data_IF_378431360189
#
_entry.id   IF_378431360189
#
_cell.length_a   1.000
_cell.length_b   1.000
_cell.length_c   1.000
_cell.angle_alpha   90.00
_cell.angle_beta   90.00
_cell.angle_gamma   90.00
#
_symmetry.space_group_name_H-M   'P 1'
#
loop_
_entity.id
_entity.type
_entity.pdbx_description
1 polymer ?
#
# COMPACT_ATOMS: atom_id res chain seq x y z
N UNK A 1 32.01 -2.53 -19.62
CA UNK A 1 31.27 -4.02 -20.00
C UNK A 1 31.06 -4.61 -21.02
N UNK A 2 31.41 -5.54 -21.50
CA UNK A 2 30.42 -5.97 -22.75
C UNK A 2 28.64 -5.60 -22.96
N UNK A 3 28.32 -5.34 -24.18
CA UNK A 3 26.78 -5.44 -24.19
C UNK A 3 25.87 -6.90 -23.50
N UNK A 4 26.60 -7.72 -23.94
CA UNK A 4 26.05 -8.96 -23.42
C UNK A 4 26.02 -9.57 -21.64
N UNK A 5 26.56 -8.64 -21.30
CA UNK A 5 26.45 -8.48 -19.44
C UNK A 5 25.06 -7.92 -18.78
N UNK A 6 25.25 -6.81 -19.50
CA UNK A 6 23.74 -5.94 -19.32
C UNK A 6 22.71 -6.95 -19.51
N UNK A 7 22.45 -7.53 -20.62
CA UNK A 7 21.31 -8.42 -20.66
C UNK A 7 21.11 -9.30 -20.04
N UNK A 8 22.34 -10.24 -19.82
CA UNK A 8 22.24 -11.57 -18.59
C UNK A 8 21.92 -10.85 -17.02
N UNK A 9 22.60 -9.98 -16.73
CA UNK A 9 22.36 -9.23 -15.28
C UNK A 9 20.90 -8.79 -15.26
N UNK A 10 20.39 -7.79 -16.45
CA UNK A 10 18.91 -7.39 -16.68
C UNK A 10 18.06 -8.83 -16.56
N UNK A 11 18.60 -10.01 -16.90
CA UNK A 11 17.55 -11.03 -16.85
C UNK A 11 17.76 -12.43 -15.89
N UNK A 12 18.75 -12.24 -14.67
CA UNK A 12 19.40 -12.41 -13.59
C UNK A 12 18.10 -11.78 -12.50
N UNK A 13 18.42 -10.13 -13.15
CA UNK A 13 17.96 -9.32 -11.84
C UNK A 13 16.14 -9.90 -11.97
N UNK A 14 15.71 -10.28 -13.33
CA UNK A 14 14.22 -10.27 -13.41
C UNK A 14 13.71 -11.71 -12.55
N UNK A 15 14.72 -12.66 -13.08
CA UNK A 15 14.50 -13.85 -12.84
C UNK A 15 14.48 -13.96 -11.12
N UNK A 16 15.82 -13.48 -10.57
CA UNK A 16 15.52 -13.81 -9.16
C UNK A 16 14.47 -12.48 -8.39
N UNK A 17 13.93 -11.61 -8.72
CA UNK A 17 13.03 -10.67 -8.51
C UNK A 17 11.36 -11.56 -8.30
N UNK A 18 11.68 -12.17 -9.28
CA UNK A 18 10.06 -13.11 -9.13
C UNK A 18 10.46 -14.58 -8.29
N UNK A 19 11.87 -14.87 -8.64
CA UNK A 19 11.85 -15.96 -7.50
C UNK A 19 11.63 -15.73 -6.69
N UNK A 20 11.89 -14.76 -5.75
CA UNK A 20 12.21 -14.29 -4.39
C UNK A 20 10.42 -14.18 -3.77
N UNK A 21 10.32 -12.76 -4.79
CA UNK A 21 8.98 -12.51 -3.92
C UNK A 21 7.69 -13.68 -4.73
N UNK A 22 8.02 -14.92 -5.63
CA UNK A 22 6.64 -16.08 -5.89
C UNK A 22 6.84 -16.39 -4.59
N UNK A 23 7.66 -17.03 -3.58
CA UNK A 23 8.03 -17.75 -2.15
C UNK A 23 8.65 -18.80 -3.07
N UNK A 24 9.54 -18.81 -4.16
CA UNK A 24 9.98 -20.38 -4.28
C UNK A 24 11.55 -20.51 -3.38
N UNK A 25 11.49 -19.71 -2.01
CA UNK A 25 12.77 -19.54 -1.65
C UNK A 25 13.17 -19.20 -0.34
N UNK A 26 11.71 -19.78 0.32
CA UNK A 26 11.86 -19.68 1.54
C UNK A 26 12.97 -20.22 2.68
N UNK A 27 13.56 -18.58 3.94
CA UNK A 27 14.41 -19.18 4.50
C UNK A 27 13.87 -19.70 5.73
N UNK A 28 13.22 -19.98 6.05
CA UNK A 28 12.37 -20.33 7.31
C UNK A 28 11.93 -21.56 7.32
N UNK A 29 11.88 -23.01 8.61
CA UNK A 29 11.20 -24.15 8.48
C UNK A 29 9.71 -23.72 8.74
N UNK A 30 8.99 -24.12 8.37
CA UNK A 30 7.38 -24.50 8.67
C UNK A 30 7.32 -25.10 10.16
N UNK A 31 6.93 -24.32 11.20
CA UNK A 31 6.50 -25.29 12.33
C UNK A 31 5.31 -26.09 11.91
N UNK A 32 5.59 -27.31 12.53
CA UNK A 32 4.30 -28.32 12.51
C UNK A 32 3.04 -27.96 13.27
N UNK A 33 1.77 -28.40 12.69
CA UNK A 33 0.66 -28.76 13.51
C UNK A 33 0.40 -28.77 14.46
N UNK A 34 -0.44 -28.60 15.74
CA UNK A 34 -1.38 -28.76 16.85
C UNK A 34 -2.60 -28.82 16.56
N UNK A 35 -3.42 -29.76 16.17
CA UNK A 35 -5.24 -30.17 15.98
C UNK A 35 -6.15 -29.71 17.29
N UNK A 36 -5.49 -28.96 17.81
CA UNK A 36 -6.14 -28.35 18.92
C UNK A 36 -5.04 -27.16 19.68
N UNK A 37 -6.04 -25.52 19.68
CA UNK A 37 -5.57 -24.43 20.20
C UNK A 37 -5.17 -25.06 21.81
N UNK A 38 -4.08 -25.26 22.43
CA UNK A 38 -3.56 -25.12 23.35
C UNK A 38 -3.82 -24.07 24.16
N UNK A 39 -4.83 -23.59 25.68
CA UNK A 39 -4.91 -22.69 26.23
C UNK A 39 -3.92 -21.84 26.62
N UNK A 40 -2.30 -21.94 26.60
CA UNK A 40 -1.25 -21.43 26.53
C UNK A 40 -0.80 -20.07 24.98
N UNK A 41 -2.05 -20.80 24.61
CA UNK A 41 -1.89 -20.15 22.75
C UNK A 41 -2.73 -19.25 22.93
N UNK A 42 -4.15 -18.55 23.53
CA UNK A 42 -5.44 -17.77 23.61
C UNK A 42 -4.78 -16.95 24.62
N UNK A 43 -5.32 -15.89 24.09
CA UNK A 43 -5.42 -14.65 25.22
C UNK A 43 -7.04 -14.79 25.84
N UNK A 44 -6.92 -14.11 27.29
CA UNK A 44 -8.17 -13.97 27.89
C UNK A 44 -8.30 -12.68 28.14
N UNK A 45 -9.73 -12.25 27.34
CA UNK A 45 -9.84 -10.49 27.13
C UNK A 45 -9.92 -9.95 28.75
N UNK A 46 -11.06 -10.70 29.25
CA UNK A 46 -11.33 -10.22 30.37
C UNK A 46 -10.85 -11.48 31.81
N UNK A 47 -10.78 -10.49 32.85
CA UNK A 47 -10.33 -11.56 33.95
C UNK A 47 -11.75 -12.88 34.25
N UNK A 48 -11.17 -13.53 33.63
CA UNK A 48 -12.41 -15.08 34.10
C UNK A 48 -13.55 -14.30 33.03
N UNK A 49 -13.41 -14.33 31.89
CA UNK A 49 -13.92 -14.37 30.54
C UNK A 49 -13.47 -15.83 29.80
N UNK A 50 -14.31 -15.63 28.13
CA UNK A 50 -13.42 -16.83 27.72
C UNK A 50 -12.11 -16.32 27.00
N UNK A 51 -11.69 -17.50 26.12
CA UNK A 51 -10.20 -17.14 25.91
C UNK A 51 -10.58 -16.69 24.05
N UNK A 52 -9.76 -16.29 23.61
CA UNK A 52 -9.64 -15.66 22.00
C UNK A 52 -8.38 -16.22 21.46
N UNK A 53 -8.03 -16.85 20.29
CA UNK A 53 -7.19 -16.84 19.51
C UNK A 53 -6.81 -15.50 18.74
N UNK A 54 -5.36 -14.63 19.38
CA UNK A 54 -4.80 -13.61 18.92
C UNK A 54 -4.67 -13.37 17.58
N UNK A 55 -4.90 -13.85 16.86
CA UNK A 55 -4.63 -14.03 15.02
C UNK A 55 -6.10 -13.92 14.18
N UNK A 56 -6.70 -13.99 13.30
CA UNK A 56 -7.26 -14.08 12.31
C UNK A 56 -7.28 -14.82 10.84
N UNK A 57 -7.81 -15.88 10.64
CA UNK A 57 -7.20 -16.80 9.88
C UNK A 57 -8.49 -16.57 8.57
N UNK A 58 -8.17 -17.51 7.19
CA UNK A 58 -8.68 -17.07 5.99
C UNK A 58 -10.00 -18.43 5.91
N UNK A 59 -9.95 -18.71 6.51
CA UNK A 59 -10.54 -20.51 6.68
C UNK A 59 -10.88 -20.28 8.32
N UNK A 60 -11.27 -21.48 8.58
CA UNK A 60 -11.86 -22.21 10.05
C UNK A 60 -10.81 -23.13 10.85
N UNK A 61 -9.54 -23.02 10.34
CA UNK A 61 -8.16 -23.18 10.73
C UNK A 61 -7.40 -22.55 11.39
N UNK A 62 -6.18 -22.46 11.90
CA UNK A 62 -4.74 -22.00 12.40
C UNK A 62 -3.53 -21.44 11.12
N UNK A 63 -3.88 -22.36 10.33
CA UNK A 63 -2.88 -23.03 9.23
C UNK A 63 -3.09 -21.79 7.96
N UNK A 64 -3.90 -21.18 7.53
CA UNK A 64 -4.38 -20.10 7.12
C UNK A 64 -4.30 -18.69 8.50
N UNK A 65 -3.64 -18.75 9.01
CA UNK A 65 -3.57 -17.33 10.04
C UNK A 65 -3.03 -16.06 9.25
N UNK A 66 -3.55 -15.25 9.36
CA UNK A 66 -3.24 -13.71 9.03
C UNK A 66 -2.52 -12.50 9.76
N UNK A 67 -3.21 -11.65 10.04
CA UNK A 67 -3.16 -10.47 11.04
C UNK A 67 -3.43 -10.73 12.28
N UNK A 68 -2.78 -10.53 13.30
CA UNK A 68 -2.97 -10.55 15.07
C UNK A 68 -4.10 -9.45 14.91
N UNK A 69 -4.74 -10.04 15.82
CA UNK A 69 -5.70 -9.49 17.34
C UNK A 69 -5.11 -7.72 17.39
N UNK A 70 -5.11 -6.69 17.79
CA UNK A 70 -4.42 -5.48 17.88
C UNK A 70 -5.10 -4.63 19.13
N UNK A 71 -6.12 -5.22 19.89
CA UNK A 71 -7.06 -3.83 20.26
C UNK A 71 -8.16 -4.69 20.93
N UNK A 72 -8.24 -4.49 22.12
CA UNK A 72 -9.77 -5.20 22.62
C UNK A 72 -10.68 -4.18 23.63
N UNK A 73 -11.49 -3.55 23.31
CA UNK A 73 -12.47 -2.82 24.02
C UNK A 73 -13.34 -3.54 25.10
N UNK A 74 -13.28 -3.26 26.33
CA UNK A 74 -14.55 -3.79 27.22
C UNK A 74 -15.83 -3.00 26.81
N UNK A 75 -17.04 -3.55 26.94
CA UNK A 75 -18.25 -2.95 26.92
C UNK A 75 -19.40 -3.76 25.29
N UNK A 76 -20.31 -3.43 25.24
CA UNK A 76 -21.61 -4.10 24.57
C UNK A 76 -21.09 -3.45 23.01
N UNK A 77 -21.72 -4.18 22.17
CA UNK A 77 -21.43 -4.19 20.62
C UNK A 77 -21.84 -2.84 19.99
N UNK A 78 -23.39 -3.03 20.57
CA UNK A 78 -24.21 -1.51 19.92
C UNK A 78 -23.53 -0.33 20.83
N UNK A 79 -22.43 -0.47 21.90
CA UNK A 79 -21.94 0.86 22.72
C UNK A 79 -20.19 1.07 21.70
N UNK A 80 -19.61 -0.26 21.82
CA UNK A 80 -18.38 -0.23 21.23
C UNK A 80 -18.92 0.44 19.32
N UNK A 81 -19.52 -0.33 18.51
CA UNK A 81 -19.35 0.33 17.28
C UNK A 81 -20.59 1.82 17.32
N UNK A 82 -21.11 2.52 18.04
CA UNK A 82 -21.76 3.62 17.92
C UNK A 82 -20.62 4.78 19.16
N UNK A 83 -19.46 4.10 19.91
CA UNK A 83 -18.67 4.62 20.00
C UNK A 83 -17.66 5.44 18.74
N UNK A 84 -17.13 4.00 18.03
CA UNK A 84 -16.37 4.32 16.70
C UNK A 84 -17.18 4.91 15.65
N UNK A 85 -18.54 4.68 15.00
CA UNK A 85 -18.89 5.27 14.12
C UNK A 85 -19.62 6.99 14.91
N UNK A 86 -19.84 7.15 16.42
CA UNK A 86 -20.45 8.50 16.89
C UNK A 86 -19.50 9.49 16.72
N UNK A 87 -18.32 9.26 16.57
CA UNK A 87 -17.21 10.38 16.96
C UNK A 87 -17.71 11.78 16.69
N UNK A 88 -19.05 12.43 15.89
CA UNK A 88 -19.14 13.95 15.71
C UNK A 88 -20.34 14.31 16.87
N UNK A 89 -20.13 13.93 17.54
CA UNK A 89 -21.43 14.44 18.89
C UNK A 89 -20.60 14.79 19.92
N UNK A 90 -20.50 16.16 19.77
CA UNK A 90 -20.33 17.28 20.50
C UNK A 90 -21.54 18.14 20.58
N UNK A 91 -22.54 17.35 21.50
CA UNK A 91 -23.42 18.11 21.56
C UNK A 91 -23.59 18.89 23.01
N UNK A 92 -23.41 20.27 22.70
CA UNK A 92 -23.52 21.14 23.89
C UNK A 92 -24.37 22.48 23.62
N UNK A 93 -25.34 22.68 24.58
CA UNK A 93 -26.41 23.37 25.08
C UNK A 93 -26.55 25.06 24.11
N UNK A 94 -27.99 25.87 24.79
CA UNK A 94 -28.62 26.75 24.23
C UNK A 94 -27.40 28.32 24.83
N UNK A 95 -27.17 29.04 24.19
CA UNK A 95 -25.89 30.41 23.95
C UNK A 95 -26.50 31.36 25.24
N UNK A 96 -25.96 31.51 26.33
CA UNK A 96 -26.32 32.06 27.36
C UNK A 96 -26.14 34.12 26.54
N UNK A 97 -27.36 34.74 26.19
CA UNK A 97 -27.32 35.91 25.34
C UNK A 97 -26.35 37.27 25.87
N UNK A 98 -26.04 37.23 26.91
CA UNK A 98 -24.73 37.98 27.24
C UNK A 98 -23.05 37.75 26.45
N UNK A 99 -23.37 36.60 26.15
CA UNK A 99 -21.84 35.94 25.09
C UNK A 99 -22.29 36.02 23.65
N UNK A 100 -22.91 36.77 23.48
CA UNK A 100 -23.31 36.87 21.64
C UNK A 100 -22.35 37.26 20.58
N UNK A 101 -21.03 38.31 21.24
CA UNK A 101 -20.58 39.11 20.87
C UNK A 101 -18.55 39.25 20.72
N UNK A 102 -18.50 37.78 20.86
CA UNK A 102 -16.89 37.71 20.71
C UNK A 102 -17.13 36.62 19.27
N UNK A 103 -16.04 36.93 18.60
CA UNK A 103 -15.91 35.83 17.20
C UNK A 103 -15.19 34.90 17.29
N UNK A 104 -15.43 33.94 18.50
CA UNK A 104 -14.45 32.69 18.59
C UNK A 104 -14.09 32.01 17.24
N UNK A 105 -12.63 31.57 16.75
CA UNK A 105 -12.54 31.17 15.80
C UNK A 105 -11.93 29.46 16.32
N UNK A 106 -12.32 28.76 16.09
CA UNK A 106 -12.38 27.18 16.65
C UNK A 106 -11.29 27.06 15.31
N UNK A 107 -10.07 27.19 15.15
CA UNK A 107 -9.04 26.49 14.27
C UNK A 107 -8.07 25.45 15.23
N UNK A 108 -9.36 24.56 15.81
CA UNK A 108 -8.77 23.08 15.72
C UNK A 108 -9.99 21.73 15.72
N UNK A 109 -9.74 21.38 13.89
CA UNK A 109 -10.59 20.20 13.46
C UNK A 109 -9.64 19.50 12.75
N UNK A 110 -8.86 19.38 12.75
CA UNK A 110 -7.63 18.47 11.75
C UNK A 110 -7.83 17.50 12.53
N UNK A 111 -8.26 16.48 11.34
CA UNK A 111 -7.58 14.89 11.62
C UNK A 111 -8.71 13.70 12.79
N UNK A 112 -10.25 14.04 12.82
CA UNK A 112 -10.95 13.02 13.62
C UNK A 112 -11.16 12.02 12.36
N UNK A 113 -10.91 10.61 13.08
CA UNK A 113 -11.24 9.58 12.04
C UNK A 113 -12.63 9.20 11.39
N UNK A 114 -13.15 9.71 10.54
CA UNK A 114 -14.71 9.02 10.47
C UNK A 114 -14.88 8.13 9.56
N UNK A 115 -14.99 6.92 10.80
CA UNK A 115 -15.16 5.27 10.56
C UNK A 115 -16.75 5.24 9.87
N UNK A 116 -16.73 5.17 8.39
CA UNK A 116 -17.61 4.09 7.50
C UNK A 116 -17.37 2.32 7.38
N UNK A 117 -18.99 1.90 7.11
CA UNK A 117 -19.42 0.92 6.51
C UNK A 117 -18.80 0.23 5.60
N UNK A 118 -17.46 -0.84 5.71
CA UNK A 118 -16.75 -1.49 5.32
C UNK A 118 -17.05 -3.00 4.74
N UNK A 119 -16.71 -3.08 3.08
CA UNK A 119 -16.56 -4.40 2.54
C UNK A 119 -15.22 -4.92 2.60
N UNK A 120 -14.98 -6.34 3.42
CA UNK A 120 -13.89 -6.95 2.88
C UNK A 120 -14.16 -8.28 2.70
N UNK A 121 -12.29 -9.05 2.88
CA UNK A 121 -12.83 -10.57 2.63
C UNK A 121 -13.11 -11.11 4.23
N UNK A 122 -14.13 -11.85 4.39
CA UNK A 122 -14.46 -12.87 5.53
C UNK A 122 -13.19 -13.23 6.33
N UNK A 123 -12.97 -13.30 7.67
CA UNK A 123 -11.79 -14.35 8.51
C UNK A 123 -12.29 -14.22 9.47
N UNK A 124 -12.00 -15.22 10.22
CA UNK A 124 -12.67 -15.96 11.34
C UNK A 124 -11.18 -16.15 12.25
N UNK A 125 -11.91 -15.88 13.41
CA UNK A 125 -11.01 -16.31 14.99
C UNK A 125 -11.76 -17.47 15.62
N UNK A 126 -11.28 -17.73 16.89
CA UNK A 126 -11.35 -18.65 17.28
C UNK A 126 -11.89 -18.31 19.06
N UNK A 127 -12.90 -18.65 19.63
CA UNK A 127 -13.41 -18.29 21.03
C UNK A 127 -13.74 -19.89 22.01
N UNK A 128 -12.92 -19.81 22.84
CA UNK A 128 -13.31 -20.86 23.91
C UNK A 128 -14.14 -20.20 25.23
N UNK A 129 -15.00 -20.39 24.81
CA UNK A 129 -16.43 -19.76 25.81
C UNK A 129 -16.95 -20.65 26.84
N UNK A 130 -16.27 -21.74 27.04
CA UNK A 130 -17.04 -23.37 27.30
C UNK A 130 -17.10 -22.95 29.08
N UNK A 131 -15.69 -22.38 29.31
CA UNK A 131 -16.26 -22.04 31.37
C UNK A 131 -17.39 -21.58 31.74
N UNK A 132 -18.39 -20.61 30.89
CA UNK A 132 -19.36 -20.03 30.56
C UNK A 132 -20.83 -20.49 30.28
N UNK A 133 -20.34 -21.87 29.85
CA UNK A 133 -21.66 -22.29 29.26
C UNK A 133 -21.99 -22.23 28.02
N UNK A 134 -21.03 -21.42 26.88
CA UNK A 134 -21.12 -21.20 25.25
C UNK A 134 -19.96 -22.79 24.62
N UNK A 135 -19.84 -22.29 23.75
CA UNK A 135 -19.64 -23.48 22.62
C UNK A 135 -17.76 -22.65 22.30
N UNK A 136 -17.04 -23.40 21.85
CA UNK A 136 -15.82 -23.86 21.12
C UNK A 136 -15.77 -23.61 20.10
N UNK A 137 -15.94 -22.47 19.33
CA UNK A 137 -16.68 -21.61 17.72
C UNK A 137 -15.62 -21.04 16.98
N UNK A 138 -15.84 -21.31 15.67
CA UNK A 138 -14.77 -20.38 14.82
C UNK A 138 -15.74 -18.91 15.04
N UNK A 139 -15.22 -17.87 14.86
CA UNK A 139 -16.61 -16.52 14.66
C UNK A 139 -16.16 -15.87 13.54
N UNK A 140 -17.09 -15.42 12.49
CA UNK A 140 -16.82 -14.26 11.73
C UNK A 140 -16.49 -13.10 12.35
N UNK A 141 -16.52 -11.98 11.38
CA UNK A 141 -16.94 -10.23 11.16
C UNK A 141 -18.03 -10.38 12.19
N UNK A 142 -18.00 -9.48 13.23
CA UNK A 142 -19.40 -8.95 13.89
C UNK A 142 -19.64 -7.72 12.61
N UNK A 143 -19.44 -6.73 12.78
CA UNK A 143 -18.92 -5.89 11.47
C UNK A 143 -17.38 -5.42 11.12
N UNK A 144 -17.71 -4.34 10.13
CA UNK A 144 -16.08 -3.61 9.43
C UNK A 144 -16.47 -2.20 9.24
N UNK A 145 -15.46 -1.59 9.70
CA UNK A 145 -15.31 -0.16 9.43
C UNK A 145 -14.19 -0.18 8.84
N UNK A 146 -13.96 1.78 7.99
CA UNK A 146 -13.13 2.16 7.13
C UNK A 146 -13.11 3.57 7.66
N UNK A 147 -11.90 4.13 7.28
CA UNK A 147 -11.76 5.81 7.23
C UNK A 147 -10.58 5.57 5.98
N UNK A 148 -10.87 6.68 5.13
CA UNK A 148 -10.06 6.61 3.48
C UNK A 148 -11.11 6.55 2.80
N UNK A 149 -10.09 5.63 1.51
CA UNK A 149 -10.47 5.64 0.16
C UNK A 149 -10.31 4.41 -0.35
N UNK A 150 -11.55 3.31 -1.09
CA UNK A 150 -11.31 2.51 -1.68
C UNK A 150 -9.74 2.41 -2.58
N UNK A 151 -9.94 3.13 -3.46
CA UNK A 151 -9.04 3.37 -4.80
C UNK A 151 -7.61 3.92 -4.08
N UNK A 152 -7.51 4.27 -3.05
CA UNK A 152 -6.45 5.18 -2.49
C UNK A 152 -5.90 4.35 -1.22
N UNK A 153 -6.09 5.08 0.34
CA UNK A 153 -5.51 4.25 1.27
C UNK A 153 -6.54 4.54 1.99
N UNK A 154 -6.39 3.38 3.28
CA UNK A 154 -7.71 3.86 4.20
C UNK A 154 -6.98 2.97 5.81
N UNK A 155 -7.43 2.96 6.76
CA UNK A 155 -7.59 2.40 7.99
C UNK A 155 -8.86 1.77 7.57
N UNK A 156 -8.77 0.50 8.44
CA UNK A 156 -9.57 -0.79 8.44
C UNK A 156 -9.66 -1.51 9.66
N UNK A 157 -10.88 -1.51 10.34
CA UNK A 157 -11.55 -2.50 11.49
C UNK A 157 -12.00 -3.81 10.92
N UNK A 158 -11.68 -4.82 11.71
CA UNK A 158 -12.97 -5.82 11.89
C UNK A 158 -13.26 -5.88 13.42
N UNK A 159 -13.76 -6.08 13.97
CA UNK A 159 -14.39 -6.29 15.16
C UNK A 159 -15.28 -7.70 15.12
N UNK A 160 -14.86 -8.40 15.98
CA UNK A 160 -15.18 -9.79 16.51
C UNK A 160 -15.69 -9.12 17.92
N UNK A 161 -17.12 -10.22 17.94
CA UNK A 161 -17.64 -10.05 19.51
C UNK A 161 -18.26 -11.31 19.55
N UNK A 162 -19.18 -12.13 21.03
CA UNK A 162 -19.73 -12.98 21.79
C UNK A 162 -20.83 -12.61 22.13
N UNK A 163 -21.71 -13.12 22.48
CA UNK A 163 -23.22 -12.98 23.25
C UNK A 163 -22.31 -14.01 24.94
N UNK A 164 -21.54 -14.13 24.91
CA UNK A 164 -21.12 -14.68 26.13
C UNK A 164 -20.17 -13.77 27.26
N UNK A 165 -19.70 -12.57 26.42
CA UNK A 165 -19.00 -11.56 27.45
C UNK A 165 -19.07 -10.18 26.77
N UNK A 166 -18.49 -9.63 27.23
CA UNK A 166 -18.76 -7.77 27.32
C UNK A 166 -17.69 -7.40 26.88
N UNK A 167 -16.90 -8.20 25.76
CA UNK A 167 -15.48 -7.67 25.11
C UNK A 167 -15.97 -7.67 23.21
N UNK A 168 -15.30 -6.86 22.48
CA UNK A 168 -15.21 -6.59 21.30
C UNK A 168 -13.28 -6.64 21.16
N UNK A 169 -13.01 -7.74 20.25
CA UNK A 169 -11.62 -7.53 19.78
C UNK A 169 -11.96 -7.13 18.06
N UNK A 170 -10.79 -6.65 18.05
CA UNK A 170 -11.26 -5.25 17.08
C UNK A 170 -9.39 -5.56 16.42
N UNK A 171 -9.32 -5.93 14.89
CA UNK A 171 -7.79 -6.01 14.12
C UNK A 171 -7.94 -4.79 13.30
N UNK A 172 -7.38 -3.84 13.68
CA UNK A 172 -7.19 -1.81 12.88
C UNK A 172 -5.77 -2.45 11.91
N UNK A 173 -5.80 -1.82 10.85
CA UNK A 173 -4.83 -1.99 9.67
C UNK A 173 -4.78 -1.27 8.78
N UNK A 174 -3.72 -0.43 8.14
CA UNK A 174 -3.83 0.31 7.31
C UNK A 174 -3.56 -0.55 5.95
N UNK A 175 -4.40 -0.28 5.18
CA UNK A 175 -4.41 -1.19 3.68
C UNK A 175 -4.36 0.12 2.28
N UNK A 176 -4.11 -0.11 1.55
CA UNK A 176 -4.71 1.01 0.36
C UNK A 176 -4.53 -0.53 -0.77
N UNK A 177 -5.16 0.10 -1.96
CA UNK A 177 -5.52 -0.47 -3.33
C UNK A 177 -4.50 -0.62 -4.38
N UNK A 178 -3.55 -1.84 -4.32
CA UNK A 178 -2.21 -2.20 -4.88
C UNK A 178 -2.93 -2.23 -6.67
N UNK A 179 -3.18 -1.44 -7.91
CA UNK A 179 -3.37 -1.99 -9.00
C UNK A 179 -2.73 -2.56 -9.77
N UNK A 180 -1.57 -3.09 -9.01
CA UNK A 180 -1.28 -4.17 -9.92
C UNK A 180 -0.67 -5.68 -9.19
N UNK A 181 -1.76 -5.51 -8.15
CA UNK A 181 -2.08 -6.65 -7.67
C UNK A 181 -3.48 -6.98 -7.39
N UNK A 182 -3.98 -6.08 -7.89
CA UNK A 182 -6.00 -6.10 -8.06
C UNK A 182 -6.54 -6.42 -6.57
N UNK A 183 -5.29 -6.16 -5.42
CA UNK A 183 -6.23 -6.12 -4.27
C UNK A 183 -5.94 -5.22 -3.02
N UNK A 184 -6.65 -4.95 -1.75
CA UNK A 184 -5.77 -3.85 -0.98
C UNK A 184 -4.62 -4.95 -0.26
N UNK A 185 -3.64 -4.02 0.04
CA UNK A 185 -2.33 -4.59 0.03
C UNK A 185 -1.85 -3.52 1.38
N UNK A 186 -2.05 -4.90 2.91
CA UNK A 186 -1.85 -3.85 4.13
C UNK A 186 -0.01 -3.72 4.45
N UNK A 187 -0.41 -2.07 5.03
CA UNK A 187 1.55 -1.37 5.04
C UNK A 187 1.21 -1.51 6.30
N UNK A 188 0.52 -1.83 7.21
CA UNK A 188 0.86 -1.12 8.87
C UNK A 188 -0.09 -1.91 9.64
N UNK A 189 0.17 -1.81 11.17
CA UNK A 189 -0.79 -2.43 11.41
C UNK A 189 -1.23 -1.49 13.04
N UNK A 190 0.42 -1.48 13.50
CA UNK A 190 1.20 -0.34 14.67
C UNK A 190 0.73 0.72 14.53
N UNK A 191 1.32 1.46 13.59
CA UNK A 191 0.20 3.34 13.55
C UNK A 191 -1.11 3.32 13.77
N UNK A 192 -1.42 2.22 13.15
CA UNK A 192 -3.12 2.51 12.98
C UNK A 192 -3.50 2.01 14.23
N UNK A 193 -3.14 0.94 15.05
CA UNK A 193 -3.56 0.48 16.54
C UNK A 193 -3.13 2.41 17.48
N UNK A 194 -2.00 2.59 17.25
CA UNK A 194 -1.63 4.06 18.01
C UNK A 194 -2.74 5.05 17.69
N UNK A 195 -3.26 5.13 16.38
CA UNK A 195 -4.02 6.36 15.81
C UNK A 195 -5.34 5.71 16.45
N UNK A 196 -5.68 4.95 16.26
CA UNK A 196 -7.21 4.25 17.10
C UNK A 196 -6.48 4.59 18.80
N UNK A 197 -5.67 4.48 19.03
CA UNK A 197 -5.47 4.57 20.45
C UNK A 197 -5.49 5.72 20.60
N UNK A 198 -5.45 6.61 19.69
CA UNK A 198 -5.35 8.03 19.88
C UNK A 198 -6.77 8.94 20.22
N UNK A 199 -7.38 8.09 19.19
CA UNK A 199 -8.82 8.37 19.03
C UNK A 199 -9.88 7.89 20.79
N UNK A 200 -9.21 7.07 21.51
CA UNK A 200 -9.78 7.01 22.61
C UNK A 200 -8.95 7.75 24.52
N UNK A 201 -8.05 8.45 23.59
CA UNK A 201 -7.14 9.15 24.41
C UNK A 201 -7.37 10.32 25.15
N UNK A 202 -8.65 11.09 24.10
CA UNK A 202 -8.79 12.36 24.53
C UNK A 202 -10.47 11.78 25.06
N UNK A 203 -11.26 11.28 25.27
CA UNK A 203 -12.57 11.16 25.22
C UNK A 203 -12.55 11.01 26.97
N UNK A 204 -13.66 12.09 27.33
CA UNK A 204 -13.71 11.99 28.79
C UNK A 204 -14.60 10.93 29.74
N UNK A 205 -15.09 9.66 28.85
CA UNK A 205 -15.47 8.55 29.34
C UNK A 205 -14.56 7.50 29.26
N UNK A 206 -13.34 7.55 28.86
CA UNK A 206 -11.95 6.15 28.79
C UNK A 206 -11.83 6.52 30.20
N UNK A 207 -11.78 5.40 30.74
CA UNK A 207 -11.03 5.32 32.42
C UNK A 207 -9.73 5.34 32.33
N UNK A 208 -9.17 5.07 31.52
CA UNK A 208 -7.66 3.79 31.45
C UNK A 208 -7.19 3.82 30.19
N UNK A 209 -5.99 3.36 29.76
CA UNK A 209 -5.28 2.90 28.40
C UNK A 209 -3.82 2.68 28.66
N UNK A 210 -3.92 1.35 28.52
CA UNK A 210 -2.29 0.49 29.02
C UNK A 210 -2.18 -0.98 27.71
N UNK A 211 -0.83 -1.24 27.86
CA UNK A 211 -0.46 -2.74 26.43
C UNK A 211 0.11 -3.48 27.83
N UNK A 212 -0.17 -5.19 27.20
CA UNK A 212 -0.54 -5.83 27.93
C UNK A 212 0.97 -7.12 26.64
N UNK A 213 1.83 -7.64 26.82
CA UNK A 213 2.63 -8.18 26.57
C UNK A 213 2.21 -9.82 26.60
N UNK A 214 1.58 -10.60 25.47
CA UNK A 214 1.41 -11.44 25.43
C UNK A 214 1.69 -12.35 24.69
N UNK A 215 3.03 -11.83 23.67
CA UNK A 215 4.31 -12.94 23.12
C UNK A 215 3.92 -13.32 21.71
N UNK A 216 2.69 -12.43 21.09
CA UNK A 216 2.43 -12.82 19.70
C UNK A 216 2.62 -12.27 19.08
N UNK A 217 4.30 -12.59 18.35
CA UNK A 217 4.59 -12.13 17.22
C UNK A 217 4.94 -12.42 15.92
N UNK A 218 3.88 -12.79 15.72
CA UNK A 218 3.36 -13.28 14.02
C UNK A 218 2.21 -12.17 13.81
N UNK A 219 1.97 -12.67 12.61
CA UNK A 219 1.03 -11.98 11.75
C UNK A 219 1.11 -10.44 12.11
N UNK A 220 2.08 -9.38 11.61
CA UNK A 220 3.25 -8.81 11.67
C UNK A 220 2.90 -7.67 13.29
N UNK A 221 2.72 -8.08 14.38
CA UNK A 221 2.51 -7.74 15.74
C UNK A 221 4.20 -8.05 16.51
N UNK A 222 3.99 -7.06 17.11
CA UNK A 222 5.25 -7.36 18.16
C UNK A 222 5.34 -7.95 19.42
N UNK A 223 4.60 -8.77 19.78
CA UNK A 223 3.99 -9.45 20.68
C UNK A 223 3.26 -8.95 22.24
N UNK A 224 2.88 -6.97 21.55
CA UNK A 224 1.69 -6.50 22.81
C UNK A 224 0.45 -6.60 21.80
N UNK A 225 -0.20 -6.36 22.63
CA UNK A 225 -1.81 -6.05 22.51
C UNK A 225 -2.23 -5.14 23.62
N UNK A 226 -3.13 -4.31 23.17
CA UNK A 226 -3.02 -3.01 24.26
C UNK A 226 -4.89 -2.73 24.81
N UNK A 227 -4.71 -3.17 25.94
CA UNK A 227 -5.30 -3.47 27.27
C UNK A 227 -5.25 -2.27 27.73
N UNK A 228 -6.83 -1.73 28.03
CA UNK A 228 -6.92 0.01 28.55
C UNK A 228 -6.84 0.12 30.00
N UNK A 229 -6.08 0.74 30.14
CA UNK A 229 -5.80 1.46 31.80
C UNK A 229 -4.53 2.33 32.30
N UNK A 230 -5.02 3.35 32.91
CA UNK A 230 -4.31 4.42 32.45
C UNK A 230 -3.05 5.37 33.10
N UNK A 231 -2.14 5.94 32.46
CA UNK A 231 -0.85 6.62 32.97
C UNK A 231 -0.04 7.77 31.78
N UNK A 232 -0.34 8.67 32.34
CA UNK A 232 -0.08 10.00 31.48
C UNK A 232 1.41 10.56 31.19
N UNK A 233 2.34 10.22 29.79
CA UNK A 233 3.59 11.08 29.92
C UNK A 233 3.74 11.85 28.43
N UNK A 234 4.26 13.14 28.68
CA UNK A 234 3.88 14.15 27.40
C UNK A 234 5.02 14.14 26.25
N UNK A 235 4.45 14.91 24.91
CA UNK A 235 5.72 14.59 23.75
C UNK A 235 6.88 15.59 23.79
N UNK A 236 7.50 15.26 22.92
CA UNK A 236 8.90 15.92 23.21
C UNK A 236 8.34 16.83 21.53
N UNK A 237 8.59 17.90 21.42
CA UNK A 237 8.46 18.82 20.27
C UNK A 237 10.00 18.83 19.81
N UNK A 238 10.26 18.64 18.96
CA UNK A 238 11.47 19.06 18.12
C UNK A 238 11.25 19.96 16.65
N UNK A 239 10.86 21.42 16.59
CA UNK A 239 10.73 22.35 15.37
C UNK A 239 11.71 22.44 14.63
N UNK A 240 11.87 23.02 13.48
CA UNK A 240 12.87 23.25 12.93
C UNK A 240 13.17 23.37 11.05
N UNK A 241 12.44 25.00 10.95
CA UNK A 241 12.57 25.30 9.58
C UNK A 241 13.63 26.25 9.83
N UNK A 242 14.42 26.40 8.36
CA UNK A 242 15.48 27.47 7.97
C UNK A 242 16.81 27.35 8.69
N UNK A 243 17.42 26.80 7.62
CA UNK A 243 19.34 26.94 7.93
C UNK A 243 19.97 25.56 7.15
N UNK A 244 20.34 25.85 6.14
CA UNK A 244 21.25 25.56 5.42
C UNK A 244 21.66 26.31 4.04
N UNK A 245 21.87 27.78 4.45
CA UNK A 245 23.22 28.37 3.47
C UNK A 245 24.19 28.38 3.06
N UNK A 246 25.18 27.10 2.24
CA UNK A 246 26.39 27.20 2.03
C UNK A 246 27.72 26.42 2.39
N UNK A 247 27.65 25.03 2.13
CA UNK A 247 29.37 24.89 2.17
C UNK A 247 29.43 24.43 0.46
N UNK A 248 29.44 25.24 -0.51
CA UNK A 248 30.03 25.41 -1.96
C UNK A 248 31.08 25.64 -1.92
N UNK A 249 32.05 24.65 -1.96
CA UNK A 249 33.51 25.29 -2.12
C UNK A 249 33.87 25.60 -3.47
N UNK A 250 34.08 26.69 -2.77
CA UNK A 250 34.78 27.89 -4.29
C UNK A 250 35.83 27.07 -5.47
N UNK A 251 36.26 25.75 -5.79
CA UNK A 251 37.03 25.15 -6.70
C UNK A 251 36.15 24.21 -7.77
N UNK A 252 34.73 24.17 -7.30
CA UNK A 252 34.15 22.92 -8.10
C UNK A 252 33.01 23.67 -9.28
N UNK A 253 33.21 24.99 -9.24
CA UNK A 253 32.33 26.08 -10.08
C UNK A 253 32.81 25.95 -11.45
N UNK A 254 34.48 26.13 -11.67
CA UNK A 254 34.78 26.22 -12.94
C UNK A 254 34.74 24.86 -13.68
N UNK A 255 34.74 23.70 -13.35
CA UNK A 255 33.91 22.48 -13.96
C UNK A 255 32.74 22.63 -14.75
N UNK A 256 31.78 23.60 -14.36
CA UNK A 256 30.48 22.90 -15.31
C UNK A 256 29.89 23.73 -16.46
N UNK A 257 30.55 24.98 -16.47
CA UNK A 257 30.18 25.79 -17.72
C UNK A 257 31.09 25.39 -18.83
N UNK A 258 31.74 24.30 -19.22
CA UNK A 258 32.46 23.63 -20.01
C UNK A 258 31.07 22.22 -20.15
N UNK A 259 30.62 21.94 -19.56
CA UNK A 259 30.09 20.47 -19.67
C UNK A 259 28.47 20.98 -20.04
N UNK A 260 28.04 22.17 -19.89
CA UNK A 260 26.66 22.64 -20.02
C UNK A 260 25.97 22.09 -21.14
N UNK A 261 26.70 22.75 -22.61
CA UNK A 261 26.22 22.59 -23.56
C UNK A 261 26.29 20.74 -24.44
N UNK A 262 27.05 20.34 -23.55
CA UNK A 262 27.41 18.90 -23.79
C UNK A 262 26.02 17.93 -22.96
N UNK A 263 25.84 18.62 -22.10
CA UNK A 263 24.87 17.61 -21.25
C UNK A 263 23.78 17.96 -22.23
N UNK A 264 23.12 20.00 -22.23
CA UNK A 264 22.04 20.39 -22.57
C UNK A 264 22.23 19.50 -24.52
N UNK A 265 23.06 19.43 -24.89
CA UNK A 265 23.09 18.55 -26.43
C UNK A 265 22.28 17.06 -26.17
N UNK A 266 22.68 16.29 -25.07
CA UNK A 266 22.16 15.19 -24.93
C UNK A 266 21.39 14.84 -23.95
N UNK A 267 20.51 16.07 -23.64
CA UNK A 267 19.27 16.52 -23.11
C UNK A 267 18.51 16.15 -23.98
N UNK A 268 18.57 17.46 -25.21
CA UNK A 268 17.63 17.31 -26.60
C UNK A 268 17.90 16.29 -27.22
N UNK A 269 18.89 15.39 -27.19
CA UNK A 269 18.98 13.90 -28.17
C UNK A 269 18.36 13.02 -27.59
N UNK A 270 18.03 13.47 -26.00
CA UNK A 270 17.24 11.98 -25.31
C UNK A 270 15.68 12.67 -25.07
N UNK A 271 15.03 13.88 -26.05
CA UNK A 271 13.57 14.34 -25.49
C UNK A 271 12.40 13.43 -25.07
N UNK A 272 12.85 12.31 -25.82
CA UNK A 272 12.00 11.33 -26.25
C UNK A 272 11.69 10.16 -25.08
N UNK A 273 13.11 9.98 -24.24
CA UNK A 273 13.19 9.54 -23.61
C UNK A 273 12.66 10.08 -21.87
N UNK A 274 12.78 11.88 -22.08
CA UNK A 274 12.27 12.49 -20.55
C UNK A 274 10.78 12.19 -20.70
N UNK A 275 9.90 12.54 -22.31
CA UNK A 275 8.64 12.50 -22.40
C UNK A 275 8.59 10.90 -21.97
N UNK A 276 8.85 9.87 -22.76
CA UNK A 276 8.94 8.23 -22.27
C UNK A 276 8.79 8.17 -20.65
N UNK A 277 9.56 8.77 -19.67
CA UNK A 277 10.02 8.77 -18.34
C UNK A 277 8.33 9.57 -17.61
N UNK A 278 8.06 10.69 -17.91
CA UNK A 278 7.12 11.23 -17.65
C UNK A 278 5.41 10.89 -17.91
N UNK A 279 5.14 10.05 -19.39
CA UNK A 279 4.41 9.27 -19.67
C UNK A 279 3.97 8.09 -18.85
N UNK A 280 5.16 7.47 -18.76
CA UNK A 280 4.87 6.19 -17.40
C UNK A 280 4.48 6.26 -16.46
N UNK A 281 5.35 7.32 -15.30
CA UNK A 281 4.78 8.30 -14.55
C UNK A 281 3.64 8.20 -14.08
N UNK A 282 3.54 9.47 -15.21
CA UNK A 282 1.63 10.05 -15.39
C UNK A 282 0.24 8.87 -15.47
N UNK A 283 1.08 7.69 -15.90
CA UNK A 283 -0.56 6.89 -16.39
C UNK A 283 -0.19 6.06 -15.13
N UNK A 284 0.78 5.72 -13.98
CA UNK A 284 0.59 5.02 -13.20
C UNK A 284 -0.23 6.36 -12.17
N UNK A 285 0.08 7.39 -11.53
CA UNK A 285 -0.12 8.40 -10.57
C UNK A 285 -1.62 8.92 -11.17
N UNK A 286 -1.74 9.00 -12.43
CA UNK A 286 -3.08 9.01 -13.54
C UNK A 286 -4.22 8.60 -13.56
N UNK A 287 -4.02 6.91 -13.63
CA UNK A 287 -4.64 5.60 -13.19
C UNK A 287 -4.97 5.72 -11.73
N UNK A 288 -4.82 6.15 -10.44
CA UNK A 288 -4.70 6.11 -9.22
C UNK A 288 -5.66 7.58 -9.16
N UNK A 289 -5.31 8.86 -9.56
CA UNK A 289 -6.14 9.77 -9.69
C UNK A 289 -7.11 9.82 -10.20
N UNK A 290 -7.22 9.24 -11.32
CA UNK A 290 -8.86 8.79 -11.72
C UNK A 290 -9.53 8.72 -11.17
N UNK A 291 -9.35 6.98 -10.48
CA UNK A 291 -9.93 6.56 -9.88
C UNK A 291 -10.47 6.98 -8.51
N UNK A 292 -9.50 7.86 -7.86
CA UNK A 292 -10.40 8.30 -6.58
C UNK A 292 -10.82 9.45 -7.06
N UNK A 293 -10.72 10.50 -7.99
CA UNK A 293 -11.77 11.50 -8.65
C UNK A 293 -13.32 10.59 -8.92
N UNK A 294 -13.46 9.77 -9.58
CA UNK A 294 -14.39 9.24 -10.12
C UNK A 294 -15.57 8.12 -8.88
N UNK A 295 -14.13 7.56 -7.98
CA UNK A 295 -14.86 7.17 -6.67
C UNK A 295 -15.67 8.40 -5.85
N UNK A 296 -14.80 9.30 -5.66
CA UNK A 296 -15.76 10.55 -5.06
C UNK A 296 -16.66 11.19 -5.32
N UNK A 297 -16.82 10.85 -7.28
CA UNK A 297 -17.46 11.58 -7.97
C UNK A 297 -18.97 10.79 -8.15
N UNK A 298 -19.33 9.43 -7.71
CA UNK A 298 -20.24 8.72 -8.18
C UNK A 298 -20.01 7.35 -7.07
N UNK A 299 -20.54 7.61 -5.78
CA UNK A 299 -20.51 6.56 -4.96
C UNK A 299 -21.30 5.52 -4.45
N UNK A 300 -22.45 5.35 -5.44
CA UNK A 300 -23.24 4.95 -5.98
C UNK A 300 -22.99 3.18 -6.29
N UNK A 301 -22.05 3.48 -7.10
CA UNK A 301 -21.43 2.29 -7.92
C UNK A 301 -20.23 1.77 -7.27
N UNK A 302 -20.35 0.58 -6.82
CA UNK A 302 -18.92 -0.28 -6.60
C UNK A 302 -17.42 0.19 -6.94
N UNK A 303 -16.50 0.57 -6.17
CA UNK A 303 -14.95 0.84 -6.64
C UNK A 303 -14.54 -0.54 -7.90
N UNK A 304 -14.90 -1.80 -7.49
CA UNK A 304 -14.54 -2.66 -8.27
C UNK A 304 -15.02 -2.30 -9.94
N UNK A 305 -15.95 -2.13 -10.06
CA UNK A 305 -16.30 -1.45 -11.39
C UNK A 305 -15.69 -0.22 -12.25
N UNK A 306 -14.72 0.32 -11.42
CA UNK A 306 -13.90 1.07 -11.56
C UNK A 306 -12.54 0.84 -12.05
N UNK A 307 -12.01 -0.44 -11.29
CA UNK A 307 -10.74 -0.71 -11.45
C UNK A 307 -10.38 -1.42 -12.57
N UNK A 308 -12.22 -2.45 -13.31
CA UNK A 308 -12.53 -2.99 -14.47
C UNK A 308 -12.37 -1.97 -15.43
N UNK A 309 -12.67 -0.69 -15.71
CA UNK A 309 -12.34 0.26 -16.54
C UNK A 309 -10.80 0.64 -16.85
N UNK A 310 -10.01 1.03 -15.62
CA UNK A 310 -8.87 1.64 -15.66
C UNK A 310 -7.39 0.57 -15.74
N UNK A 311 -8.12 -0.55 -15.02
CA UNK A 311 -6.60 -1.42 -14.68
C UNK A 311 -6.30 -1.83 -16.30
N UNK A 312 -6.98 -1.79 -17.17
CA UNK A 312 -6.23 -2.24 -19.03
C UNK A 312 -6.14 -0.89 -18.85
N UNK A 313 -5.43 0.61 -18.71
CA UNK A 313 -4.96 1.09 -18.81
C UNK A 313 -3.68 1.08 -18.72
N UNK A 314 -3.19 0.33 -17.37
CA UNK A 314 -2.08 0.13 -17.05
C UNK A 314 -1.33 -0.86 -17.55
N UNK A 315 -2.20 -2.08 -17.57
CA UNK A 315 -1.34 -3.31 -18.53
C UNK A 315 -1.19 -3.23 -19.74
N UNK A 316 -1.98 -2.58 -20.44
CA UNK A 316 -1.68 -1.87 -21.79
C UNK A 316 -1.13 -0.90 -22.46
N UNK A 317 -1.56 0.71 -21.70
CA UNK A 317 -0.74 1.76 -21.77
C UNK A 317 0.57 1.62 -21.56
N UNK A 318 1.28 1.00 -20.37
CA UNK A 318 2.79 0.95 -20.00
C UNK A 318 3.36 0.49 -21.34
N UNK A 319 3.08 -0.57 -21.84
CA UNK A 319 3.79 -1.47 -23.01
C UNK A 319 3.53 -0.59 -24.25
N UNK A 320 2.49 -0.14 -24.56
CA UNK A 320 2.07 0.64 -25.68
C UNK A 320 2.51 1.83 -25.85
N UNK A 321 2.99 2.66 -24.62
CA UNK A 321 3.60 3.79 -24.51
C UNK A 321 5.31 3.64 -25.03
N UNK A 322 5.73 2.86 -24.06
CA UNK A 322 6.94 2.38 -24.38
C UNK A 322 7.32 2.14 -25.61
N UNK A 323 6.35 1.19 -26.37
CA UNK A 323 6.57 0.97 -27.81
C UNK A 323 6.47 2.44 -29.31
N UNK A 324 5.60 2.97 -28.41
CA UNK A 324 5.28 4.12 -29.49
C UNK A 324 6.64 4.97 -29.25
N UNK A 325 7.18 5.28 -28.03
CA UNK A 325 8.21 6.46 -27.63
C UNK A 325 9.32 5.84 -28.59
N UNK A 326 9.88 4.46 -28.58
CA UNK A 326 11.00 3.90 -28.66
C UNK A 326 11.14 3.39 -29.76
N UNK A 327 10.08 3.04 -30.26
CA UNK A 327 10.38 2.30 -31.60
C UNK A 327 10.62 3.20 -32.97
N UNK A 328 11.43 2.43 -33.95
CA UNK A 328 11.29 3.26 -35.28
C UNK A 328 10.47 3.48 -35.83
N UNK A 329 10.18 4.65 -36.62
CA UNK A 329 9.48 4.36 -37.59
C UNK A 329 8.68 3.86 -38.86
N UNK A 330 9.86 3.08 -39.36
CA UNK A 330 10.23 1.99 -40.31
C UNK A 330 9.56 0.95 -39.76
N UNK A 331 9.37 -0.07 -38.54
CA UNK A 331 9.24 -0.87 -38.16
C UNK A 331 7.65 -0.55 -37.15
N UNK A 332 7.23 0.72 -37.59
CA UNK A 332 5.59 1.16 -37.17
C UNK A 332 4.62 0.62 -38.08
N UNK A 333 3.81 -0.19 -38.14
CA UNK A 333 2.64 -1.57 -38.12
C UNK A 333 1.46 -0.35 -37.53
N UNK A 334 0.78 -1.24 -36.05
CA UNK A 334 -0.32 -0.74 -35.67
C UNK A 334 -0.41 0.27 -35.50
N UNK A 335 0.73 1.29 -34.22
CA UNK A 335 0.53 2.43 -34.11
C UNK A 335 1.21 3.69 -35.01
N UNK A 336 1.19 3.38 -36.06
CA UNK A 336 1.80 4.71 -37.14
C UNK A 336 1.69 5.85 -37.03
N UNK A 337 0.17 5.92 -36.95
CA UNK A 337 -0.53 7.27 -35.91
C UNK A 337 0.51 8.14 -34.97
N UNK A 338 0.00 7.35 -33.58
CA UNK A 338 1.11 7.78 -32.50
C UNK A 338 2.98 7.78 -32.88
N UNK A 339 2.95 6.78 -33.33
CA UNK A 339 4.70 6.86 -33.47
C UNK A 339 5.30 8.25 -34.54
N UNK A 340 3.90 8.68 -35.47
CA UNK A 340 4.69 9.61 -36.21
C UNK A 340 4.33 11.42 -35.41
N UNK A 341 3.65 11.27 -34.86
CA UNK A 341 3.11 12.58 -33.75
C UNK A 341 4.71 12.49 -32.59
N UNK A 342 4.84 11.37 -32.50
CA UNK A 342 6.04 10.82 -31.56
C UNK A 342 7.77 11.18 -32.45
N UNK A 343 7.55 10.81 -33.68
CA UNK A 343 9.16 11.33 -34.59
C UNK A 343 9.22 12.72 -34.35
N UNK A 344 8.07 13.54 -33.70
CA UNK A 344 8.30 15.17 -33.64
C UNK A 344 9.09 15.41 -32.27
N UNK A 345 9.07 14.75 -31.54
CA UNK A 345 9.80 14.72 -30.25
C UNK A 345 11.55 14.29 -30.41
N UNK A 346 11.63 13.89 -32.39
CA UNK A 346 13.78 13.35 -32.05
C UNK A 346 13.64 12.40 -32.72
N UNK A 347 14.62 11.84 -32.59
CA UNK A 347 15.14 10.44 -32.90
C UNK A 347 15.08 9.21 -32.22
N UNK A 348 14.62 8.05 -32.64
CA UNK A 348 15.06 7.04 -31.80
C UNK A 348 15.79 6.60 -30.61
N UNK A 349 15.55 6.20 -29.73
CA UNK A 349 16.27 6.32 -28.52
C UNK A 349 16.90 4.94 -28.85
N UNK A 350 18.22 5.39 -28.47
CA UNK A 350 19.06 4.60 -28.05
C UNK A 350 18.80 3.01 -27.31
N UNK A 351 18.76 1.90 -27.23
CA UNK A 351 18.62 0.74 -26.58
C UNK A 351 18.98 0.84 -25.12
N UNK A 352 19.76 1.56 -24.64
CA UNK A 352 20.20 1.62 -23.63
C UNK A 352 19.38 2.70 -22.57
N UNK A 353 19.28 3.71 -23.66
CA UNK A 353 18.54 4.60 -23.33
C UNK A 353 16.97 4.77 -22.96
N UNK A 354 16.44 4.10 -23.82
CA UNK A 354 15.17 3.35 -23.61
C UNK A 354 14.86 2.45 -22.62
N UNK A 355 15.87 1.61 -22.23
CA UNK A 355 16.09 0.54 -20.92
C UNK A 355 15.54 1.59 -19.93
N UNK A 356 17.22 2.47 -19.87
CA UNK A 356 16.95 3.69 -18.69
C UNK A 356 16.00 4.57 -18.27
N UNK A 357 15.23 5.28 -19.59
CA UNK A 357 14.49 5.96 -19.08
C UNK A 357 12.61 5.43 -18.97
N UNK A 358 12.44 4.31 -19.46
CA UNK A 358 11.44 3.41 -18.86
C UNK A 358 11.44 2.77 -17.40
N UNK A 359 12.55 2.53 -16.75
CA UNK A 359 13.07 1.96 -15.38
C UNK A 359 13.09 3.08 -14.54
N UNK A 360 13.60 4.39 -15.20
CA UNK A 360 13.43 5.52 -14.18
C UNK A 360 11.85 5.84 -14.16
N UNK A 361 11.52 5.97 -15.14
CA UNK A 361 10.01 6.45 -15.64
C UNK A 361 8.60 5.35 -14.57
N UNK A 362 8.82 4.36 -14.54
CA UNK A 362 7.97 3.43 -14.10
C UNK A 362 8.46 3.57 -12.64
N UNK A 363 10.00 3.50 -12.18
CA UNK A 363 9.87 3.54 -10.63
C UNK A 363 9.36 5.30 -9.68
N UNK A 364 9.78 5.97 -10.92
CA UNK A 364 9.32 7.62 -10.32
C UNK A 364 7.99 7.19 -10.49
N UNK A 365 7.07 6.67 -11.20
CA UNK A 365 5.78 6.57 -10.78
C UNK A 365 4.97 5.69 -9.74
N UNK A 366 5.87 4.66 -9.87
CA UNK A 366 5.70 3.84 -7.67
C UNK A 366 6.09 4.74 -7.27
N UNK A 367 7.11 5.30 -7.44
CA UNK A 367 7.41 6.29 -5.65
C UNK A 367 6.09 7.43 -5.53
N UNK A 368 5.43 8.21 -6.75
CA UNK A 368 4.88 8.91 -7.01
C UNK A 368 3.73 8.65 -6.08
N UNK A 369 3.07 7.48 -7.03
CA UNK A 369 1.93 6.86 -6.24
C UNK A 369 2.00 6.38 -5.00
N UNK A 370 2.98 5.59 -4.31
CA UNK A 370 3.06 5.88 -2.76
C UNK A 370 2.92 6.67 -2.12
N UNK A 371 3.70 7.94 -2.25
CA UNK A 371 3.53 9.29 -1.54
C UNK A 371 2.54 10.15 -1.62
N UNK A 372 1.74 9.74 -2.51
CA UNK A 372 0.16 10.25 -3.06
C UNK A 372 -0.64 9.56 -2.52
N UNK A 373 -0.43 8.93 -1.68
CA UNK A 373 -1.48 7.67 -0.73
C UNK A 373 -0.88 7.55 0.69
N UNK A 374 -0.05 8.23 0.75
CA UNK A 374 0.67 8.56 2.51
C UNK A 374 1.36 6.86 2.60
N UNK A 375 1.41 6.30 1.77
CA UNK A 375 2.45 4.89 1.75
C UNK A 375 4.13 4.82 2.51
N UNK A 376 4.62 4.91 3.77
CA UNK A 376 5.92 5.28 3.98
C UNK A 376 6.69 3.80 3.86
N UNK A 377 6.02 2.41 4.17
CA UNK A 377 7.04 1.30 4.05
C UNK A 377 6.43 -0.06 3.20
N UNK A 378 6.79 -0.09 2.74
CA UNK A 378 6.76 -1.07 2.08
C UNK A 378 7.14 -2.98 2.26
N UNK A 379 6.41 -4.35 1.67
CA UNK A 379 7.32 -5.83 1.81
C UNK A 379 8.36 -5.96 1.10
N UNK A 380 9.29 -6.36 0.91
CA UNK A 380 10.31 -6.91 0.49
C UNK A 380 9.86 -7.57 -1.36
N UNK A 381 8.50 -8.64 -1.29
CA UNK A 381 8.53 -9.24 -2.06
C UNK A 381 7.69 -8.47 -2.77
N UNK A 382 6.81 -7.29 -2.58
CA UNK A 382 6.58 -6.69 -3.57
C UNK A 382 7.07 -5.03 -4.27
N UNK A 383 8.50 -4.83 -2.62
CA UNK A 383 9.43 -4.06 -3.85
C UNK A 383 9.74 -4.41 -5.12
N UNK A 384 10.44 -6.24 -4.97
CA UNK A 384 10.96 -7.17 -5.26
C UNK A 384 9.92 -7.52 -6.84
N UNK A 385 8.69 -7.71 -6.48
CA UNK A 385 7.70 -7.45 -7.96
C UNK A 385 7.66 -6.54 -8.75
N UNK A 386 7.92 -5.04 -8.06
CA UNK A 386 8.06 -4.11 -8.51
C UNK A 386 9.36 -3.66 -9.34
N UNK A 387 10.13 -4.01 -8.86
CA UNK A 387 11.78 -4.05 -9.37
C UNK A 387 11.72 -5.06 -10.55
N UNK A 388 11.22 -6.17 -11.01
CA UNK A 388 10.59 -7.05 -11.63
C UNK A 388 9.95 -6.68 -13.09
N UNK A 389 8.68 -5.92 -12.57
CA UNK A 389 8.21 -5.22 -14.02
C UNK A 389 8.49 -3.74 -14.16
N UNK A 390 9.50 -2.90 -13.24
CA UNK A 390 10.50 -2.32 -13.91
C UNK A 390 11.39 -2.88 -15.18
N UNK A 391 12.26 -3.69 -14.79
CA UNK A 391 13.32 -4.64 -15.54
C UNK A 391 12.39 -4.79 -16.86
N UNK A 392 11.09 -5.39 -16.35
CA UNK A 392 10.34 -5.90 -18.05
C UNK A 392 9.99 -5.25 -18.92
N UNK A 393 9.40 -3.92 -18.25
CA UNK A 393 9.09 -3.28 -19.19
C UNK A 393 10.38 -2.31 -19.43
N UNK A 394 11.28 -2.24 -19.15
CA UNK A 394 12.88 -1.78 -19.52
C UNK A 394 13.23 -2.79 -20.52
N UNK A 395 13.63 -3.85 -20.56
CA UNK A 395 13.72 -4.61 -21.60
C UNK A 395 12.71 -4.36 -23.01
N UNK A 396 11.52 -4.84 -22.71
CA UNK A 396 10.69 -4.35 -23.54
C UNK A 396 11.23 -3.21 -24.43
N UNK A 397 10.93 -1.93 -23.85
CA UNK A 397 11.29 -0.31 -24.54
C UNK A 397 13.14 -0.61 -24.96
N UNK A 398 13.68 -1.29 -24.59
CA UNK A 398 15.20 -1.54 -24.92
C UNK A 398 15.03 -2.57 -26.45
N UNK A 399 14.42 -3.73 -26.67
CA UNK A 399 13.68 -4.57 -27.54
C UNK A 399 13.05 -3.39 -28.61
N UNK A 400 12.09 -2.58 -28.15
CA UNK A 400 11.41 -2.04 -29.41
C UNK A 400 12.17 -1.31 -29.88
N UNK A 401 13.15 -0.25 -29.26
CA UNK A 401 14.31 0.44 -29.92
C UNK A 401 15.19 -0.44 -30.83
N UNK A 402 15.26 -1.21 -31.34
CA UNK A 402 16.02 -2.36 -32.16
C UNK A 402 15.18 -2.75 -33.04
N UNK A 403 15.70 -2.64 -34.49
CA UNK A 403 15.49 -3.43 -35.58
C UNK A 403 15.94 -5.05 -36.00
N UNK A 404 16.75 -5.43 -35.06
CA UNK A 404 17.27 -6.60 -35.71
C UNK A 404 16.97 -8.38 -34.65
N UNK A 405 17.22 -9.08 -35.14
CA UNK A 405 16.42 -10.39 -34.00
C UNK A 405 16.79 -10.45 -32.63
N UNK A 406 18.23 -9.49 -32.28
CA UNK A 406 18.59 -9.64 -31.09
C UNK A 406 17.58 -8.46 -30.61
N UNK A 407 16.94 -7.26 -31.05
CA UNK A 407 16.11 -6.77 -30.46
C UNK A 407 15.06 -7.59 -30.41
N UNK A 408 14.24 -8.13 -31.43
CA UNK A 408 13.09 -8.66 -31.22
C UNK A 408 12.95 -10.19 -30.10
N UNK A 409 13.74 -10.93 -29.54
CA UNK A 409 14.32 -11.65 -28.11
C UNK A 409 13.89 -11.09 -26.98
N UNK A 410 15.14 -9.82 -27.27
CA UNK A 410 14.86 -9.10 -25.59
C UNK A 410 13.11 -8.70 -25.59
N UNK A 411 12.80 -7.63 -26.65
CA UNK A 411 11.46 -7.67 -26.65
C UNK A 411 10.42 -8.74 -25.77
N UNK A 412 10.55 -10.15 -26.70
CA UNK A 412 9.83 -11.23 -26.60
C UNK A 412 9.73 -11.61 -24.90
N UNK A 413 11.37 -11.03 -24.49
CA UNK A 413 11.22 -11.73 -22.91
C UNK A 413 10.55 -10.48 -22.29
N UNK A 414 10.97 -9.53 -22.68
CA UNK A 414 9.86 -8.45 -21.47
C UNK A 414 8.79 -8.51 -21.70
N UNK A 415 7.98 -8.53 -22.85
CA UNK A 415 6.85 -8.70 -23.19
C UNK A 415 6.39 -10.34 -21.98
N UNK A 416 6.76 -11.07 -22.31
CA UNK A 416 6.62 -12.21 -21.21
C UNK A 416 7.61 -12.26 -19.92
N UNK A 417 8.51 -11.44 -19.31
CA UNK A 417 8.33 -11.00 -18.28
C UNK A 417 7.00 -9.58 -17.74
N UNK A 418 6.39 -9.62 -18.07
CA UNK A 418 5.21 -7.75 -18.02
C UNK A 418 3.98 -8.97 -17.74
N UNK A 419 3.93 -10.40 -18.60
CA UNK A 419 2.54 -10.79 -18.76
C UNK A 419 2.47 -11.46 -17.39
N UNK A 420 4.05 -12.50 -17.08
CA UNK A 420 4.00 -12.96 -15.94
C UNK A 420 4.06 -12.76 -14.77
N UNK A 421 4.77 -11.55 -14.61
CA UNK A 421 5.06 -10.39 -13.41
C UNK A 421 3.16 -9.90 -13.02
N UNK A 422 2.57 -9.91 -14.37
CA UNK A 422 0.87 -9.05 -14.00
C UNK A 422 0.10 -10.56 -13.36
N UNK A 423 0.52 -11.36 -13.70
CA UNK A 423 0.08 -13.05 -13.79
C UNK A 423 0.32 -13.13 -12.36
N UNK A 424 1.06 -13.27 -12.14
CA UNK A 424 1.73 -13.75 -10.38
C UNK A 424 0.79 -13.52 -9.40
N UNK A 425 0.23 -12.61 -8.96
CA UNK A 425 -0.69 -12.03 -7.99
C UNK A 425 -1.70 -12.51 -7.78
N UNK A 426 -2.65 -12.67 -9.32
CA UNK A 426 -3.61 -13.19 -9.74
C UNK A 426 -3.68 -14.61 -9.31
N UNK A 427 -3.06 -15.41 -9.05
CA UNK A 427 -2.34 -17.08 -8.74
C UNK A 427 -2.24 -17.14 -7.29
N UNK A 428 -1.98 -15.96 -6.81
CA UNK A 428 -1.73 -16.21 -5.29
C UNK A 428 -0.19 -16.36 -5.10
N UNK A 429 0.81 -16.44 -5.87
CA UNK A 429 2.46 -15.91 -5.68
C UNK A 429 2.64 -14.39 -5.44
N UNK A 430 2.40 -13.86 -4.37
CA UNK A 430 2.65 -12.59 -3.97
C UNK A 430 2.08 -12.16 -2.79
#
# INVERSE_FOLDING_TARGET
MKRRHLLVLGLLVLAASYLVAGGFVDPLPDPGEPETLDREQLIQPADNGSYLWPYTSRDRSTDEQTLAINLVVHGSDERVQRLLVGQEDLEWEELDPDEEDEPEVYEDADDQIQWDDAHGSTRYTYVDAAEHGGERIWIDESYQLHAGTYLGSRHHIRAYTTEHDDWTAIQVHQEYFDWFRLRHSVTDIQRSQNTLEGEFLEEPYVEEVRREYHGTHEGWNDGWLSVIELALVAPIVVGGVLGLLGVLSTDALCGVLRGSRRALTWAYLNVRGFVLAVALAGLVVGVRAGGLAVEAAVPWISPQAFVTVFYPILVVGLPVTAIVLTQPLERASRFLRLQRVASWLGKPLAPQSAFAFSLVGLGAGFVLDFLGIGITTLPIELLLHRLGLMVALGLLAAGSARSDAEGAAIFGIGLLGWVVGLAMPLFGYL
#
